data_IF_216122472767
#
_entry.id   IF_216122472767
#
_cell.length_a   1.000
_cell.length_b   1.000
_cell.length_c   1.000
_cell.angle_alpha   90.00
_cell.angle_beta   90.00
_cell.angle_gamma   90.00
#
_symmetry.space_group_name_H-M   'P 1'
#
loop_
_entity.id
_entity.type
_entity.pdbx_description
1 polymer ?
#
# COMPACT_ATOMS: atom_id res chain seq x y z
N UNK A 1 -0.17 12.22 -20.11
CA UNK A 1 -1.06 12.12 -19.10
C UNK A 1 -1.19 10.15 -19.31
N UNK A 2 -1.36 9.15 -18.53
CA UNK A 2 -1.25 7.95 -18.88
C UNK A 2 -2.95 7.55 -19.65
N UNK A 3 -3.56 8.64 -19.81
CA UNK A 3 -4.58 8.34 -21.05
C UNK A 3 -4.30 8.99 -22.09
N UNK A 4 -3.22 9.72 -22.07
CA UNK A 4 -2.78 10.05 -24.04
C UNK A 4 -1.68 8.99 -24.09
N UNK A 5 -1.17 8.09 -23.35
CA UNK A 5 -0.22 7.51 -24.20
C UNK A 5 -0.14 6.36 -23.58
N UNK A 6 -1.08 5.93 -23.18
CA UNK A 6 -1.16 4.37 -22.16
C UNK A 6 -1.33 3.45 -23.32
N UNK A 7 -2.52 4.27 -24.37
CA UNK A 7 -3.74 3.41 -25.32
C UNK A 7 -2.64 3.15 -26.70
N UNK A 8 -1.93 3.90 -26.38
CA UNK A 8 -0.93 3.78 -27.93
C UNK A 8 0.04 2.40 -27.35
N UNK A 9 0.95 2.83 -26.61
CA UNK A 9 1.46 1.73 -26.15
C UNK A 9 1.32 0.18 -25.86
N UNK A 10 -0.35 0.36 -25.17
CA UNK A 10 -0.69 -0.63 -25.09
C UNK A 10 -1.35 -1.67 -26.42
N UNK A 11 -1.61 -1.41 -27.22
CA UNK A 11 -1.94 -1.50 -28.60
C UNK A 11 -1.33 -2.08 -29.35
N UNK A 12 0.29 -1.36 -29.00
CA UNK A 12 1.11 -1.19 -29.53
C UNK A 12 1.85 -2.80 -28.67
N UNK A 13 1.91 -2.86 -27.73
CA UNK A 13 2.17 -4.55 -27.06
C UNK A 13 1.12 -5.67 -26.80
N UNK A 14 -0.01 -5.59 -27.89
CA UNK A 14 -0.93 -6.42 -28.06
C UNK A 14 -1.52 -7.31 -26.56
N UNK A 15 -1.53 -6.25 -25.96
CA UNK A 15 -2.16 -6.82 -24.30
C UNK A 15 -3.45 -7.45 -24.61
N UNK A 16 -3.86 -8.82 -23.80
CA UNK A 16 -4.66 -9.52 -23.99
C UNK A 16 -5.89 -9.30 -22.48
N UNK A 17 -5.56 -8.48 -21.33
CA UNK A 17 -5.85 -8.38 -20.25
C UNK A 17 -4.77 -7.13 -19.07
N UNK A 18 -5.87 -6.35 -18.07
CA UNK A 18 -5.19 -5.37 -17.20
C UNK A 18 -5.08 -6.00 -15.78
N UNK A 19 -4.17 -5.95 -15.10
CA UNK A 19 -3.89 -5.39 -13.98
C UNK A 19 -3.87 -4.34 -13.55
N UNK A 20 -4.65 -3.79 -12.43
CA UNK A 20 -5.02 -2.05 -12.23
C UNK A 20 -4.64 -1.96 -10.65
N UNK A 21 -3.71 -1.73 -10.30
CA UNK A 21 -4.09 -0.86 -8.99
C UNK A 21 -5.02 0.28 -8.58
N UNK A 22 -5.79 -0.09 -7.12
CA UNK A 22 -7.22 0.35 -7.18
C UNK A 22 -6.60 2.01 -7.16
N UNK A 23 -5.71 2.37 -6.80
CA UNK A 23 -5.49 4.31 -7.11
C UNK A 23 -5.39 4.44 -8.33
N UNK A 24 -5.08 3.65 -9.26
CA UNK A 24 -4.71 4.15 -11.19
C UNK A 24 -6.28 3.83 -11.92
N UNK A 25 -6.57 5.31 -11.30
CA UNK A 25 -8.37 5.18 -11.60
C UNK A 25 -8.77 5.43 -13.30
N UNK A 26 -7.73 5.87 -13.86
CA UNK A 26 -7.77 6.17 -15.44
C UNK A 26 -7.47 4.21 -16.25
N UNK A 27 -7.25 3.22 -15.32
CA UNK A 27 -6.49 2.06 -15.81
C UNK A 27 -7.82 1.39 -16.13
N UNK A 28 -8.94 1.19 -15.59
CA UNK A 28 -10.46 0.60 -15.79
C UNK A 28 -10.93 1.41 -17.38
N UNK A 29 -10.58 2.78 -17.54
CA UNK A 29 -11.29 3.74 -18.50
C UNK A 29 -9.98 3.38 -19.78
N UNK A 30 -9.25 2.94 -19.65
CA UNK A 30 -7.89 2.67 -20.63
C UNK A 30 -8.37 1.25 -21.30
N UNK A 31 -8.77 0.22 -20.23
CA UNK A 31 -9.45 -1.29 -20.58
C UNK A 31 -10.68 -1.09 -21.63
N UNK A 32 -11.12 0.04 -20.63
CA UNK A 32 -12.80 -0.30 -21.44
C UNK A 32 -12.76 0.09 -22.80
N UNK A 33 -11.67 1.01 -23.37
CA UNK A 33 -11.09 1.82 -24.63
C UNK A 33 -10.80 0.67 -25.19
N UNK A 34 -9.70 0.08 -24.81
CA UNK A 34 -8.88 -0.97 -25.54
C UNK A 34 -10.22 -2.21 -25.79
N UNK A 35 -10.55 -2.52 -25.57
CA UNK A 35 -12.14 -3.72 -24.94
C UNK A 35 -11.27 -5.06 -24.46
N UNK A 36 -10.13 -4.89 -23.44
CA UNK A 36 -10.01 -5.42 -22.75
C UNK A 36 -10.51 -5.67 -20.93
N UNK A 37 -10.70 -6.97 -21.02
CA UNK A 37 -10.98 -7.26 -19.46
C UNK A 37 -9.80 -6.66 -18.62
N UNK A 38 -10.12 -6.38 -17.66
CA UNK A 38 -9.17 -5.98 -16.44
C UNK A 38 -9.92 -6.60 -14.77
N UNK A 39 -8.94 -6.35 -14.05
CA UNK A 39 -9.06 -6.67 -12.56
C UNK A 39 -8.34 -5.72 -11.86
N UNK A 40 -8.73 -4.82 -10.49
CA UNK A 40 -8.28 -4.17 -9.74
C UNK A 40 -7.40 -5.14 -8.72
N UNK A 41 -6.71 -4.43 -7.94
CA UNK A 41 -5.37 -5.25 -7.03
C UNK A 41 -5.36 -3.68 -6.10
N UNK A 42 -5.82 -4.27 -4.79
CA UNK A 42 -6.08 -3.60 -3.79
C UNK A 42 -4.25 -3.61 -2.67
N UNK A 43 -2.82 -2.84 -3.34
CA UNK A 43 -2.12 -2.99 -2.44
C UNK A 43 -1.98 -2.37 -1.54
N UNK A 44 -2.80 -1.64 -1.17
CA UNK A 44 -3.18 -0.36 0.21
C UNK A 44 -4.17 -1.09 0.75
N UNK A 45 -4.67 -0.42 1.67
CA UNK A 45 -6.38 -0.80 2.53
C UNK A 45 -6.93 -0.65 1.27
N UNK A 46 -8.51 -0.92 1.08
CA UNK A 46 -9.26 -1.00 -0.13
C UNK A 46 -10.36 -0.25 0.09
N UNK A 47 -10.16 0.91 -1.32
CA UNK A 47 -11.25 2.18 -1.44
C UNK A 47 -12.38 1.57 -2.27
N UNK A 48 -13.58 1.60 -0.81
CA UNK A 48 -14.80 0.73 -1.07
C UNK A 48 -15.65 2.05 -0.44
N UNK A 49 -16.64 2.61 -0.85
CA UNK A 49 -17.25 3.55 -0.29
C UNK A 49 -18.70 2.98 -0.03
N UNK A 50 -18.60 2.96 1.44
CA UNK A 50 -19.89 1.66 2.04
C UNK A 50 -20.32 2.70 3.35
N UNK A 51 -21.41 2.90 3.19
CA UNK A 51 -21.82 3.63 4.29
C UNK A 51 -21.97 3.06 5.84
N UNK A 52 -21.81 1.80 6.14
CA UNK A 52 -21.27 0.95 7.20
C UNK A 52 -20.11 0.83 7.83
N UNK A 53 -19.34 1.80 7.28
CA UNK A 53 -17.80 1.14 7.75
C UNK A 53 -17.38 2.74 7.26
N UNK A 54 -16.34 3.38 8.32
CA UNK A 54 -15.91 4.88 8.06
C UNK A 54 -14.61 4.46 6.83
N UNK A 55 -14.40 5.35 5.96
CA UNK A 55 -13.62 5.34 5.03
C UNK A 55 -12.21 5.39 6.04
N UNK A 56 -11.13 4.67 5.01
CA UNK A 56 -9.68 4.10 6.12
C UNK A 56 -9.54 5.34 6.05
N UNK A 57 -8.79 6.57 5.45
CA UNK A 57 -8.23 7.48 5.70
C UNK A 57 -8.83 8.86 6.97
N UNK A 58 -10.24 8.52 7.56
CA UNK A 58 -10.30 9.29 8.61
C UNK A 58 -10.05 8.37 9.69
N UNK A 59 -9.55 8.75 10.75
CA UNK A 59 -9.32 8.22 12.03
C UNK A 59 -10.46 8.07 13.14
N UNK A 60 -11.31 7.31 12.17
CA UNK A 60 -12.31 6.76 12.72
C UNK A 60 -12.94 5.49 13.80
N UNK A 61 -14.01 5.82 14.99
CA UNK A 61 -13.59 4.22 14.96
C UNK A 61 -14.97 3.55 14.38
N UNK A 62 -14.96 2.44 13.98
CA UNK A 62 -16.30 1.81 13.49
C UNK A 62 -16.96 1.54 14.84
N UNK A 63 -18.22 1.71 14.24
CA UNK A 63 -19.68 1.38 14.96
C UNK A 63 -20.91 1.24 14.14
N UNK A 64 -21.70 0.46 14.97
CA UNK A 64 -23.35 0.27 14.18
C UNK A 64 -24.25 1.19 14.64
N UNK A 65 -24.34 2.16 15.43
CA UNK A 65 -25.19 3.39 15.72
C UNK A 65 -25.83 3.98 14.45
N UNK A 66 -26.75 4.39 14.41
CA UNK A 66 -27.23 5.38 13.38
C UNK A 66 -26.68 6.75 13.12
N UNK A 67 -26.09 7.28 14.31
CA UNK A 67 -24.95 8.35 14.33
C UNK A 67 -23.91 7.68 13.72
N UNK A 68 -22.96 6.42 13.87
CA UNK A 68 -21.95 6.12 12.88
C UNK A 68 -22.11 6.04 11.61
N UNK A 69 -23.75 5.32 11.16
CA UNK A 69 -23.94 5.25 9.77
C UNK A 69 -24.02 6.80 8.81
N UNK A 70 -24.72 7.38 9.60
CA UNK A 70 -24.85 9.28 9.44
C UNK A 70 -23.26 9.93 8.90
N UNK A 71 -22.44 9.36 10.09
CA UNK A 71 -20.95 10.15 10.02
C UNK A 71 -20.40 9.76 9.07
N UNK A 72 -20.58 8.19 8.71
CA UNK A 72 -19.88 7.53 7.48
C UNK A 72 -20.12 8.05 6.02
N UNK A 73 -21.50 7.94 5.89
CA UNK A 73 -22.15 8.56 4.51
C UNK A 73 -21.76 10.33 4.36
N UNK A 74 -21.88 10.76 5.75
CA UNK A 74 -21.12 12.63 5.01
C UNK A 74 -19.88 12.44 4.94
N UNK A 75 -18.96 11.71 5.73
CA UNK A 75 -17.41 11.16 5.55
C UNK A 75 -17.23 10.74 3.91
N UNK A 76 -18.17 9.75 3.31
CA UNK A 76 -18.29 9.21 1.68
C UNK A 76 -18.86 10.45 0.88
N UNK A 77 -19.74 11.28 1.16
CA UNK A 77 -20.01 12.53 0.31
C UNK A 77 -18.79 13.37 -0.23
N UNK A 78 -18.02 13.50 1.37
CA UNK A 78 -16.45 14.52 1.30
C UNK A 78 -16.02 13.46 0.44
N UNK A 79 -15.20 12.17 0.37
CA UNK A 79 -14.31 11.65 -0.45
C UNK A 79 -15.22 11.65 -1.93
N UNK A 80 -16.47 11.43 -2.02
CA UNK A 80 -16.61 11.80 -3.72
C UNK A 80 -16.70 12.58 -4.26
N UNK A 81 -16.97 13.84 -3.15
CA UNK A 81 -16.82 15.64 -3.54
C UNK A 81 -15.02 15.32 -4.59
N UNK A 82 -14.19 15.10 -3.06
CA UNK A 82 -12.70 15.31 -3.59
C UNK A 82 -12.47 14.37 -4.74
N UNK A 83 -12.69 13.31 -4.70
CA UNK A 83 -12.75 12.87 -6.33
C UNK A 83 -13.44 13.32 -7.51
N UNK A 84 -14.29 14.49 -7.22
CA UNK A 84 -14.86 14.88 -8.41
C UNK A 84 -14.73 15.32 -9.32
N UNK A 85 -13.25 16.71 -9.24
CA UNK A 85 -12.23 16.59 -10.15
C UNK A 85 -11.68 15.43 -11.11
N UNK A 86 -11.18 14.84 -10.56
CA UNK A 86 -10.13 13.65 -10.97
C UNK A 86 -11.22 12.93 -11.93
N UNK A 87 -12.51 12.70 -11.60
CA UNK A 87 -13.70 11.57 -12.02
C UNK A 87 -14.33 12.90 -13.16
N UNK A 88 -14.41 13.92 -13.32
CA UNK A 88 -14.93 14.76 -14.52
C UNK A 88 -13.42 15.08 -14.93
N UNK A 89 -12.09 14.59 -14.96
CA UNK A 89 -11.29 14.74 -15.66
C UNK A 89 -11.25 13.56 -16.67
N UNK A 90 -11.41 12.16 -16.00
CA UNK A 90 -11.57 10.81 -16.26
C UNK A 90 -12.81 10.85 -17.87
N UNK A 91 -13.74 11.83 -17.21
CA UNK A 91 -15.26 11.69 -18.03
C UNK A 91 -15.33 12.30 -19.07
N UNK A 92 -14.19 13.30 -19.45
CA UNK A 92 -13.89 14.40 -20.75
C UNK A 92 -13.26 13.48 -21.80
N UNK A 93 -12.31 12.12 -21.37
CA UNK A 93 -11.73 11.17 -21.70
C UNK A 93 -12.67 10.05 -22.43
N UNK A 94 -13.61 9.59 -21.37
CA UNK A 94 -14.68 8.63 -21.65
C UNK A 94 -15.19 8.92 -22.55
N UNK A 95 -16.16 10.26 -22.57
CA UNK A 95 -16.80 11.30 -23.84
C UNK A 95 -16.18 10.78 -25.01
N UNK A 96 -15.19 11.85 -24.96
CA UNK A 96 -14.11 11.38 -26.42
C UNK A 96 -14.22 9.95 -27.13
N UNK A 97 -14.25 9.02 -25.96
CA UNK A 97 -13.59 7.67 -26.73
C UNK A 97 -15.22 6.80 -26.56
N UNK A 98 -16.35 8.15 -26.61
CA UNK A 98 -17.82 7.07 -26.77
C UNK A 98 -18.27 6.06 -25.54
N UNK A 99 -17.37 6.30 -24.40
CA UNK A 99 -17.64 5.17 -23.11
C UNK A 99 -18.66 5.72 -22.45
N UNK A 100 -19.94 4.95 -21.55
CA UNK A 100 -20.69 5.21 -20.31
C UNK A 100 -19.71 6.45 -19.09
N UNK A 101 -20.29 7.53 -18.74
CA UNK A 101 -19.80 8.17 -17.62
C UNK A 101 -19.16 7.31 -16.51
N UNK A 102 -18.44 7.63 -15.62
CA UNK A 102 -18.30 7.21 -14.14
C UNK A 102 -18.95 7.91 -13.56
N UNK A 103 -20.19 7.70 -12.71
CA UNK A 103 -20.83 8.37 -11.93
C UNK A 103 -20.37 8.53 -10.42
N UNK A 104 -20.06 7.64 -9.83
CA UNK A 104 -18.93 7.55 -8.53
C UNK A 104 -18.21 6.35 -8.38
N UNK A 105 -17.42 7.15 -7.06
CA UNK A 105 -15.88 6.24 -7.01
C UNK A 105 -16.06 4.81 -7.44
N UNK A 106 -16.80 4.11 -6.92
CA UNK A 106 -17.24 2.53 -6.60
C UNK A 106 -17.25 2.10 -8.37
N UNK A 107 -17.66 2.81 -9.03
CA UNK A 107 -17.90 2.28 -10.72
C UNK A 107 -16.67 2.38 -11.17
N UNK A 108 -14.94 3.19 -10.68
CA UNK A 108 -13.76 3.14 -11.19
C UNK A 108 -13.43 1.49 -10.93
N UNK A 109 -14.03 0.84 -9.94
CA UNK A 109 -13.31 -0.61 -10.14
C UNK A 109 -14.26 -1.70 -11.17
N UNK A 110 -12.95 -3.30 -11.10
CA UNK A 110 -13.84 -3.92 -12.14
C UNK A 110 -15.20 -4.40 -11.79
N UNK A 111 -15.91 -4.68 -12.40
CA UNK A 111 -16.54 -6.06 -12.10
C UNK A 111 -16.22 -7.63 -12.39
N UNK A 112 -15.24 -7.69 -13.00
CA UNK A 112 -14.90 -9.31 -13.05
C UNK A 112 -13.66 -9.52 -11.23
N UNK A 113 -13.13 -8.93 -11.23
CA UNK A 113 -12.74 -9.25 -9.82
C UNK A 113 -12.23 -7.78 -9.56
N UNK A 114 -12.09 -7.69 -7.92
CA UNK A 114 -11.51 -6.92 -7.14
C UNK A 114 -10.70 -7.55 -5.83
N UNK A 115 -9.50 -7.54 -5.95
CA UNK A 115 -8.47 -8.25 -5.26
C UNK A 115 -7.51 -7.22 -4.49
N UNK A 116 -7.91 -7.85 -2.85
CA UNK A 116 -7.07 -7.28 -1.77
C UNK A 116 -6.20 -8.42 -1.47
N UNK A 117 -5.03 -8.07 -0.80
CA UNK A 117 -4.41 -8.30 0.33
C UNK A 117 -4.47 -8.22 1.76
N UNK A 118 -5.42 -7.38 1.94
CA UNK A 118 -5.47 -7.16 3.14
C UNK A 118 -6.20 -8.46 3.99
N UNK A 119 -5.82 -9.01 4.95
CA UNK A 119 -7.05 -10.35 5.46
C UNK A 119 -8.32 -9.89 6.08
N UNK A 120 -9.42 -10.33 5.67
CA UNK A 120 -10.17 -9.95 6.09
C UNK A 120 -10.56 -9.72 7.66
N UNK A 121 -10.14 -10.65 8.47
CA UNK A 121 -10.16 -10.17 9.69
C UNK A 121 -9.62 -8.96 10.28
N UNK A 122 -8.90 -8.36 9.37
CA UNK A 122 -8.10 -6.98 9.73
C UNK A 122 -9.01 -6.12 8.98
N UNK A 123 -9.63 -6.18 8.25
CA UNK A 123 -11.07 -4.75 7.48
C UNK A 123 -11.93 -4.58 8.35
N UNK A 124 -12.31 -3.40 8.23
CA UNK A 124 -13.69 -3.08 8.76
C UNK A 124 -14.42 -4.67 8.37
N UNK A 125 -15.64 -4.85 9.26
CA UNK A 125 -16.59 -5.52 8.97
C UNK A 125 -17.89 -5.18 7.89
N UNK A 126 -17.15 -4.80 6.07
CA UNK A 126 -17.77 -4.38 5.65
C UNK A 126 -18.89 -5.34 5.20
N UNK A 127 -20.01 -4.75 4.72
CA UNK A 127 -21.58 -5.54 4.58
C UNK A 127 -21.76 -5.67 3.10
N UNK A 128 -21.29 -4.35 2.66
CA UNK A 128 -22.11 -4.14 0.95
C UNK A 128 -20.75 -4.24 -0.17
N UNK A 129 -19.91 -5.20 0.25
CA UNK A 129 -18.81 -5.54 -1.34
C UNK A 129 -19.17 -6.44 -2.03
N UNK A 130 -19.28 -6.35 -3.22
CA UNK A 130 -19.75 -6.46 -4.24
C UNK A 130 -18.97 -7.86 -4.58
N UNK A 131 -19.76 -9.22 -5.31
CA UNK A 131 -19.51 -10.42 -5.15
C UNK A 131 -18.45 -10.51 -5.78
N UNK A 132 -18.01 -9.72 -6.42
CA UNK A 132 -16.21 -10.07 -7.40
C UNK A 132 -15.07 -9.41 -6.14
N UNK A 133 -15.72 -9.14 -4.98
CA UNK A 133 -14.46 -8.73 -4.32
C UNK A 133 -13.79 -9.99 -3.47
N UNK A 134 -12.57 -10.03 -3.24
CA UNK A 134 -11.94 -11.20 -3.11
C UNK A 134 -10.80 -10.98 -1.98
N UNK A 135 -10.82 -11.38 -0.75
CA UNK A 135 -10.10 -11.47 0.34
C UNK A 135 -8.78 -12.42 -0.06
N UNK A 136 -7.66 -12.27 -0.40
CA UNK A 136 -6.76 -13.27 -0.37
C UNK A 136 -5.38 -13.82 0.28
N UNK A 137 -5.58 -12.51 1.37
CA UNK A 137 -4.27 -12.57 2.71
C UNK A 137 -3.22 -12.10 1.40
N UNK A 138 -2.30 -11.82 2.32
CA UNK A 138 -0.53 -11.02 1.94
C UNK A 138 -0.63 -11.44 0.78
N UNK A 139 0.10 -10.80 -0.14
CA UNK A 139 1.09 -11.13 -1.27
C UNK A 139 2.90 -10.99 -0.77
N UNK A 140 3.23 -12.25 -0.35
CA UNK A 140 4.57 -12.53 0.12
C UNK A 140 4.54 -13.66 -0.29
N UNK A 141 5.77 -13.13 -1.89
CA UNK A 141 6.67 -14.18 -2.54
C UNK A 141 7.96 -13.60 -2.60
N UNK A 142 8.99 -14.33 -2.44
CA UNK A 142 10.49 -13.36 -2.52
C UNK A 142 11.02 -14.25 -4.08
N UNK A 143 9.61 -14.60 -4.77
CA UNK A 143 10.38 -14.62 -6.48
C UNK A 143 10.05 -13.54 -6.90
N UNK A 144 10.81 -13.11 -7.73
CA UNK A 144 10.71 -11.76 -8.73
C UNK A 144 11.50 -10.38 -7.96
N UNK A 145 11.75 -10.62 -6.61
CA UNK A 145 12.74 -9.46 -6.19
C UNK A 145 13.93 -9.32 -6.18
N UNK A 146 14.49 -7.99 -6.23
CA UNK A 146 15.69 -7.72 -6.49
C UNK A 146 16.47 -8.36 -5.61
N UNK A 147 17.64 -8.88 -5.96
CA UNK A 147 18.86 -9.35 -5.10
C UNK A 147 19.43 -7.83 -4.35
N UNK A 148 19.14 -7.84 -2.96
CA UNK A 148 20.29 -7.03 -2.49
C UNK A 148 21.27 -7.28 -2.00
N UNK A 149 22.21 -6.66 -2.07
CA UNK A 149 23.92 -6.87 -1.39
C UNK A 149 23.30 -6.26 -0.36
N UNK A 150 24.16 -7.14 0.73
CA UNK A 150 23.46 -7.27 2.29
C UNK A 150 24.84 -7.32 3.23
N UNK A 151 25.18 -6.69 3.67
CA UNK A 151 26.63 -6.65 5.13
C UNK A 151 26.55 -7.78 5.86
N UNK A 152 26.21 -9.09 5.81
CA UNK A 152 25.98 -10.16 6.52
C UNK A 152 27.00 -10.56 7.69
N UNK A 153 28.26 -10.14 7.09
CA UNK A 153 29.01 -10.35 8.11
C UNK A 153 29.07 -9.22 8.79
N UNK A 154 28.77 -7.98 9.10
CA UNK A 154 28.21 -7.18 10.34
C UNK A 154 27.38 -7.77 11.88
N UNK A 155 26.88 -9.12 10.89
CA UNK A 155 25.78 -9.21 11.74
C UNK A 155 26.47 -10.24 13.25
N UNK A 156 25.89 -9.78 14.45
CA UNK A 156 26.98 -10.22 15.43
C UNK A 156 26.03 -11.47 15.65
N UNK A 157 26.30 -12.53 16.43
CA UNK A 157 25.95 -13.78 16.41
C UNK A 157 25.29 -13.73 18.25
N UNK A 158 24.11 -13.94 18.77
CA UNK A 158 23.07 -13.85 20.02
C UNK A 158 22.74 -12.65 20.43
N UNK A 159 22.82 -11.78 19.02
CA UNK A 159 22.44 -10.41 19.78
C UNK A 159 20.80 -10.63 19.18
N UNK A 160 19.78 -9.87 19.41
CA UNK A 160 18.30 -9.69 19.30
C UNK A 160 18.79 -8.83 17.78
N UNK A 161 18.14 -9.45 16.70
CA UNK A 161 18.21 -8.00 15.39
C UNK A 161 16.40 -7.10 15.59
N UNK A 162 16.84 -5.80 15.88
CA UNK A 162 15.45 -5.20 15.21
C UNK A 162 15.62 -4.52 13.73
N UNK A 163 14.70 -4.75 13.35
CA UNK A 163 14.61 -4.09 12.22
C UNK A 163 14.01 -3.27 11.86
N UNK A 164 13.83 -1.87 11.20
CA UNK A 164 13.43 -0.87 11.18
C UNK A 164 13.39 0.00 10.05
N UNK A 165 12.20 0.33 9.40
CA UNK A 165 11.95 0.64 7.61
C UNK A 165 10.88 2.02 7.71
N UNK A 166 10.68 2.80 7.12
CA UNK A 166 9.81 3.77 6.95
C UNK A 166 8.89 3.70 5.83
N UNK A 167 9.22 2.37 4.74
CA UNK A 167 8.74 2.65 4.06
C UNK A 167 9.70 3.32 2.55
N UNK A 168 9.15 3.49 1.19
CA UNK A 168 9.59 3.83 -0.09
C UNK A 168 9.26 5.25 -0.15
N UNK A 169 7.81 5.37 0.68
CA UNK A 169 7.37 7.20 0.00
C UNK A 169 7.62 7.81 1.58
N UNK A 170 7.55 7.56 2.60
CA UNK A 170 7.77 8.68 3.63
C UNK A 170 8.95 8.37 4.52
N UNK A 171 10.03 7.94 3.82
CA UNK A 171 11.26 7.93 4.41
C UNK A 171 12.40 9.55 4.00
N UNK A 172 11.42 10.27 4.17
CA UNK A 172 12.12 11.83 4.54
C UNK A 172 12.46 12.24 5.67
N UNK A 173 12.17 11.56 6.96
CA UNK A 173 12.33 11.97 7.83
C UNK A 173 13.72 11.33 8.53
N UNK A 174 14.66 12.14 8.40
CA UNK A 174 16.13 11.78 9.02
C UNK A 174 15.49 11.46 11.16
N UNK A 175 15.07 12.53 11.35
CA UNK A 175 14.75 12.96 12.85
C UNK A 175 14.41 11.24 13.16
N UNK A 176 13.12 10.74 12.87
CA UNK A 176 12.48 9.61 13.39
C UNK A 176 13.69 8.47 13.44
N UNK A 177 14.77 8.25 12.53
CA UNK A 177 16.15 7.22 12.42
C UNK A 177 16.75 7.54 13.25
N UNK A 178 17.01 9.14 13.51
CA UNK A 178 17.90 9.55 14.50
C UNK A 178 17.31 8.71 16.12
N UNK A 179 16.30 8.97 16.32
CA UNK A 179 15.25 8.72 17.44
C UNK A 179 14.72 6.80 17.62
N UNK A 180 15.27 6.55 16.58
CA UNK A 180 15.33 5.15 16.60
C UNK A 180 16.38 4.51 17.18
N UNK A 181 17.47 5.28 16.46
CA UNK A 181 18.81 4.94 17.00
C UNK A 181 19.42 4.80 18.26
N UNK A 182 19.14 5.87 18.66
CA UNK A 182 19.03 6.59 20.08
C UNK A 182 18.45 5.48 20.94
N UNK A 183 17.17 5.48 20.79
CA UNK A 183 16.49 4.68 21.60
C UNK A 183 16.86 3.14 21.89
N UNK A 184 17.79 2.46 20.26
CA UNK A 184 18.15 1.13 20.63
C UNK A 184 19.53 1.49 20.55
N UNK A 185 20.30 2.23 20.91
CA UNK A 185 21.75 2.29 21.12
C UNK A 185 22.57 1.56 22.60
N UNK A 186 20.93 1.46 23.51
CA UNK A 186 22.06 1.10 24.87
C UNK A 186 21.51 -0.11 24.93
N UNK A 187 20.43 -0.89 24.19
CA UNK A 187 19.79 -1.97 24.04
C UNK A 187 20.98 -3.02 23.68
N UNK A 188 20.91 -4.24 24.24
CA UNK A 188 21.93 -5.55 23.89
C UNK A 188 20.92 -5.80 22.39
N UNK A 189 20.77 -5.49 21.20
CA UNK A 189 19.95 -5.58 20.18
C UNK A 189 21.51 -4.78 19.32
N UNK A 190 21.04 -5.72 18.33
CA UNK A 190 21.22 -4.64 16.42
C UNK A 190 20.57 -4.06 15.97
N UNK A 191 21.18 -3.03 15.51
CA UNK A 191 19.33 -2.27 14.75
C UNK A 191 19.89 -2.58 13.45
N UNK A 192 19.23 -2.88 12.65
CA UNK A 192 18.99 -2.31 10.86
C UNK A 192 18.63 -1.36 10.23
N UNK A 193 18.71 -0.24 10.10
CA UNK A 193 17.98 1.17 9.26
C UNK A 193 17.95 1.02 8.03
N UNK A 194 17.08 0.37 7.46
CA UNK A 194 16.52 0.78 6.45
C UNK A 194 16.11 1.81 5.54
N UNK A 195 16.57 2.84 5.02
CA UNK A 195 16.54 4.41 4.84
C UNK A 195 15.73 4.57 3.18
N UNK A 196 15.57 3.50 2.55
CA UNK A 196 14.33 4.11 1.43
C UNK A 196 15.51 5.34 0.51
N UNK A 197 15.16 5.87 -0.41
CA UNK A 197 15.65 6.62 -1.41
C UNK A 197 16.26 8.13 -0.43
N UNK A 198 16.87 8.98 -0.55
CA UNK A 198 16.71 10.30 -0.60
C UNK A 198 18.08 10.71 0.78
N UNK A 199 18.77 9.47 1.41
CA UNK A 199 20.09 9.77 2.43
C UNK A 199 21.55 9.37 2.18
N UNK A 200 21.88 10.45 1.20
CA UNK A 200 23.72 9.90 0.94
C UNK A 200 23.95 10.38 1.97
N UNK A 201 23.92 11.26 2.80
CA UNK A 201 24.91 11.64 3.95
C UNK A 201 24.16 11.74 5.42
N UNK A 202 23.36 10.80 5.71
CA UNK A 202 23.26 10.67 6.88
C UNK A 202 24.30 10.53 7.91
N UNK A 203 24.18 11.25 9.03
CA UNK A 203 25.00 11.62 10.03
C UNK A 203 25.74 10.61 10.78
N UNK A 204 26.68 10.30 11.56
CA UNK A 204 26.84 9.02 11.89
C UNK A 204 25.95 8.96 13.25
N UNK A 205 24.82 7.65 13.38
CA UNK A 205 23.73 7.23 14.54
C UNK A 205 24.54 7.07 15.74
N UNK A 206 23.59 7.18 16.48
CA UNK A 206 24.08 6.56 17.67
C UNK A 206 23.70 4.74 17.79
N UNK A 207 24.93 4.10 18.75
CA UNK A 207 24.69 2.44 18.58
C UNK A 207 25.34 2.20 17.51
N UNK A 208 25.92 2.87 16.73
CA UNK A 208 26.65 1.88 15.15
C UNK A 208 25.43 1.33 15.01
N UNK A 209 24.30 1.25 14.06
CA UNK A 209 23.64 0.78 13.50
C UNK A 209 24.02 0.39 12.24
N UNK A 210 23.31 -0.85 11.17
CA UNK A 210 24.04 -0.91 10.47
C UNK A 210 22.45 0.03 8.98
N UNK A 211 23.42 0.27 8.39
CA UNK A 211 22.08 1.36 7.68
C UNK A 211 22.59 1.35 5.75
N UNK A 212 21.80 0.69 5.52
CA UNK A 212 21.26 0.72 3.88
C UNK A 212 20.36 1.46 3.44
N UNK A 213 20.46 1.87 1.96
CA UNK A 213 19.17 2.20 1.75
C UNK A 213 18.03 1.59 0.88
N UNK A 214 18.51 -0.01 0.56
CA UNK A 214 17.21 -1.14 1.01
C UNK A 214 18.21 -2.08 1.27
N UNK A 215 17.02 -2.87 2.06
CA UNK A 215 17.16 -4.00 2.68
C UNK A 215 16.77 -5.79 1.96
N UNK A 216 17.09 -6.84 2.35
CA UNK A 216 16.52 -7.86 1.50
C UNK A 216 15.60 -8.16 3.03
N UNK A 217 14.42 -7.34 3.24
CA UNK A 217 13.29 -6.96 4.04
C UNK A 217 12.59 -8.50 4.62
N UNK A 218 12.63 -9.43 3.54
CA UNK A 218 11.82 -10.84 3.80
C UNK A 218 12.67 -11.72 4.81
N UNK A 219 13.83 -11.58 4.42
CA UNK A 219 15.05 -12.61 5.23
C UNK A 219 15.30 -11.71 6.53
N UNK A 220 15.74 -10.81 6.34
CA UNK A 220 15.92 -10.07 7.73
C UNK A 220 14.64 -10.22 8.99
N UNK A 221 13.50 -9.63 8.52
CA UNK A 221 11.90 -10.27 9.31
C UNK A 221 12.08 -11.50 9.99
N UNK A 222 12.58 -13.16 9.31
CA UNK A 222 12.76 -14.51 9.65
C UNK A 222 13.52 -14.07 10.69
N UNK A 223 14.55 -12.80 11.16
CA UNK A 223 15.76 -13.27 12.10
C UNK A 223 15.35 -12.36 12.87
N UNK A 224 13.88 -10.99 12.66
CA UNK A 224 14.56 -10.02 13.86
C UNK A 224 13.36 -10.20 15.30
N UNK A 225 14.03 -9.87 16.05
CA UNK A 225 12.75 -10.27 17.23
C UNK A 225 11.74 -8.61 17.23
N UNK A 226 12.07 -7.88 16.69
CA UNK A 226 11.19 -6.60 16.46
C UNK A 226 12.01 -6.08 14.88
N UNK A 227 10.41 -5.53 14.83
CA UNK A 227 10.26 -4.55 13.16
C UNK A 227 9.97 -3.43 14.27
N UNK A 228 10.57 -2.21 13.39
CA UNK A 228 9.68 -0.81 13.66
C UNK A 228 9.33 -0.29 12.02
N UNK A 229 8.22 0.13 12.09
CA UNK A 229 8.09 0.93 10.74
C UNK A 229 6.59 1.72 11.00
N UNK A 230 6.51 2.58 9.73
CA UNK A 230 5.29 3.90 9.87
C UNK A 230 3.97 3.13 10.11
N UNK A 231 3.74 1.79 9.47
CA UNK A 231 2.38 1.21 9.69
C UNK A 231 1.87 0.96 7.68
N UNK A 232 2.52 1.07 7.05
CA UNK A 232 2.33 0.80 5.95
C UNK A 232 1.88 -0.74 5.67
N UNK A 233 0.79 -1.16 4.50
CA UNK A 233 0.30 -2.19 4.24
C UNK A 233 1.53 -3.34 4.30
N UNK A 234 2.06 -3.25 3.96
CA UNK A 234 3.43 -4.20 3.41
C UNK A 234 4.32 -4.57 4.31
N UNK A 235 4.50 -3.46 4.99
CA UNK A 235 5.26 -3.33 6.20
C UNK A 235 5.08 -3.77 7.37
N UNK A 236 3.65 -3.84 7.54
CA UNK A 236 2.59 -5.05 8.42
C UNK A 236 2.43 -6.05 8.31
N UNK A 237 2.08 -6.73 7.36
CA UNK A 237 1.65 -7.74 6.68
C UNK A 237 2.99 -9.02 6.92
N UNK A 238 4.14 -8.61 5.90
CA UNK A 238 5.39 -9.29 6.33
C UNK A 238 5.82 -9.35 7.67
N UNK A 239 6.46 -8.88 8.22
CA UNK A 239 6.27 -9.29 9.47
C UNK A 239 5.34 -10.07 10.45
N UNK A 240 4.01 -9.55 10.34
CA UNK A 240 3.14 -10.95 10.72
C UNK A 240 3.36 -12.11 10.10
N UNK A 241 3.19 -12.00 9.03
CA UNK A 241 3.47 -13.79 8.55
C UNK A 241 4.90 -14.10 8.67
N UNK A 242 5.79 -13.50 9.47
CA UNK A 242 7.12 -13.80 9.30
C UNK A 242 7.37 -13.91 11.13
N UNK A 243 6.49 -13.90 11.71
CA UNK A 243 6.18 -14.11 13.13
C UNK A 243 7.03 -12.73 14.20
N UNK A 244 7.19 -12.06 13.47
CA UNK A 244 8.39 -11.60 14.08
C UNK A 244 7.12 -10.07 14.44
N UNK A 245 7.48 -9.56 15.44
CA UNK A 245 6.70 -8.61 16.64
C UNK A 245 7.26 -7.45 15.81
N UNK A 246 6.12 -6.36 16.00
CA UNK A 246 6.15 -5.08 15.37
C UNK A 246 5.64 -3.68 16.32
N UNK A 247 6.42 -2.67 15.70
CA UNK A 247 5.75 -1.66 16.62
C UNK A 247 5.73 -0.53 15.93
#
# INVERSE_FOLDING_TARGET
MALDDAPGAMSGAKIDALVVDQVELAGGTIADYLRVPFVNLALAMPIHLEPNVPFFAFNWRHGSSPLHKIRNQLGNLFIEHLASAGRAAINRYRERWHLPAILRTNDFFSRLAQITQVPKETDFPATKLPACFHYTGPFIDGRGRQLIDFPWHRFSAGRPLIYASMGTLQNGVERVFRVIAEACAEMDAQLVLSLGTGFENLAPLAGNPIVVPYAPQLELLRRSALTITHGGLNTVLEPLASGCRWL
#
